data_IF_393902795131
#
_entry.id   IF_393902795131
#
_cell.length_a   1.000
_cell.length_b   1.000
_cell.length_c   1.000
_cell.angle_alpha   90.00
_cell.angle_beta   90.00
_cell.angle_gamma   90.00
#
_symmetry.space_group_name_H-M   'P 1'
#
loop_
_entity.id
_entity.type
_entity.pdbx_description
1 polymer ?
#
# COMPACT_ATOMS: atom_id res chain seq x y z
N UNK A 1 9.45 -10.79 17.37
CA UNK A 1 9.01 -9.62 16.83
C UNK A 1 9.24 -10.69 14.80
N UNK A 2 8.24 -10.06 14.38
CA UNK A 2 8.00 -10.32 12.88
C UNK A 2 7.65 -9.40 12.11
N UNK A 3 7.89 -9.41 10.81
CA UNK A 3 7.65 -8.94 9.63
C UNK A 3 6.18 -9.12 8.84
N UNK A 4 4.71 -8.98 9.10
CA UNK A 4 3.96 -9.15 8.16
C UNK A 4 4.23 -8.63 7.12
N UNK A 5 3.72 -10.06 5.91
CA UNK A 5 3.46 -9.59 4.69
C UNK A 5 2.31 -9.40 3.64
N UNK A 6 1.68 -8.91 3.63
CA UNK A 6 0.25 -8.86 2.85
C UNK A 6 0.40 -8.45 1.58
N UNK A 7 -0.25 -9.73 0.58
CA UNK A 7 -0.08 -10.16 -0.39
C UNK A 7 -1.82 -10.42 -0.82
N UNK A 8 -2.48 -8.96 -2.21
CA UNK A 8 -4.08 -9.05 -2.43
C UNK A 8 -3.64 -8.22 -3.93
N UNK A 9 -4.72 -8.54 -4.71
CA UNK A 9 -5.21 -7.93 -5.67
C UNK A 9 -4.81 -6.69 -6.14
N UNK A 10 -5.30 -5.50 -5.13
CA UNK A 10 -4.67 -3.79 -5.31
C UNK A 10 -4.52 -3.83 -3.86
N UNK A 11 -3.55 -2.88 -4.10
CA UNK A 11 -3.00 -2.14 -2.75
C UNK A 11 -4.06 -1.11 -2.35
N UNK A 12 -3.81 -0.78 -0.99
CA UNK A 12 -4.43 -0.31 -0.26
C UNK A 12 -4.33 1.58 -0.41
N UNK A 13 -4.26 1.65 -1.71
CA UNK A 13 -3.89 3.01 -1.78
C UNK A 13 -4.62 3.64 -3.11
N UNK A 14 -4.90 4.45 -3.31
CA UNK A 14 -5.63 5.33 -4.93
C UNK A 14 -4.55 6.06 -5.00
N UNK A 15 -4.14 5.86 -6.37
CA UNK A 15 -3.01 6.97 -7.75
C UNK A 15 -4.23 7.60 -8.04
N UNK A 16 -3.65 8.91 -7.73
CA UNK A 16 -4.55 9.89 -8.46
C UNK A 16 -3.30 10.91 -9.53
N UNK A 17 -3.27 11.20 -10.45
CA UNK A 17 -2.85 12.07 -11.02
C UNK A 17 -3.02 13.18 -11.59
N UNK A 18 -2.71 14.06 -10.93
CA UNK A 18 -2.82 15.65 -10.95
C UNK A 18 -1.70 16.32 -11.60
N UNK A 19 -1.84 17.14 -12.92
CA UNK A 19 -1.07 18.25 -13.48
C UNK A 19 0.37 17.56 -13.76
N UNK A 20 0.40 16.42 -13.61
CA UNK A 20 1.64 15.50 -14.44
C UNK A 20 2.39 14.88 -13.27
N UNK A 21 1.57 14.84 -11.51
CA UNK A 21 2.49 14.44 -10.43
C UNK A 21 1.52 13.36 -10.30
N UNK A 22 2.37 12.43 -10.43
CA UNK A 22 1.24 11.32 -9.40
C UNK A 22 1.25 11.21 -7.97
N UNK A 23 0.13 11.13 -7.32
CA UNK A 23 -0.27 11.22 -5.72
C UNK A 23 -0.56 9.76 -5.75
N UNK A 24 -0.57 9.75 -4.24
CA UNK A 24 -0.81 8.03 -3.60
C UNK A 24 -2.24 8.71 -2.45
N UNK A 25 -2.88 7.97 -1.84
CA UNK A 25 -3.54 8.29 -1.01
C UNK A 25 -4.66 7.19 -0.84
N UNK A 26 -4.62 6.75 0.98
CA UNK A 26 -5.31 5.71 1.20
C UNK A 26 -6.51 5.35 0.99
N UNK A 27 -6.51 3.79 0.48
CA UNK A 27 -8.00 3.84 -0.01
C UNK A 27 -8.87 3.37 0.74
N UNK A 28 -10.11 4.08 0.18
CA UNK A 28 -11.42 4.24 1.65
C UNK A 28 -11.67 2.88 1.96
N UNK A 29 -11.91 2.18 3.15
CA UNK A 29 -12.81 0.45 3.25
C UNK A 29 -11.89 -0.62 3.08
N UNK A 30 -12.95 -1.40 3.34
CA UNK A 30 -12.63 -3.18 2.47
C UNK A 30 -11.23 -3.52 3.48
N UNK A 31 -10.98 -4.47 2.29
CA UNK A 31 -9.78 -5.66 2.81
C UNK A 31 -8.12 -4.56 3.85
N UNK A 32 -8.13 -3.01 3.46
CA UNK A 32 -7.38 -2.92 4.23
C UNK A 32 -8.24 -2.00 5.98
N UNK A 33 -8.84 -1.81 5.96
CA UNK A 33 -9.75 -1.51 7.04
C UNK A 33 -10.18 -2.95 8.16
N UNK A 34 -10.49 -3.87 6.70
CA UNK A 34 -10.39 -5.59 8.00
C UNK A 34 -9.41 -5.94 8.56
N UNK A 35 -8.28 -6.01 7.63
CA UNK A 35 -7.16 -6.60 8.56
C UNK A 35 -6.42 -4.94 8.83
N UNK A 36 -6.69 -3.97 9.42
CA UNK A 36 -5.89 -3.12 10.89
C UNK A 36 -7.00 -3.57 11.74
N UNK A 37 -7.73 -3.80 11.26
CA UNK A 37 -9.13 -4.18 13.09
C UNK A 37 -8.55 -5.37 13.80
N UNK A 38 -8.13 -6.31 12.63
CA UNK A 38 -8.08 -7.53 12.81
C UNK A 38 -6.68 -7.35 13.88
N UNK A 39 -5.31 -6.98 13.02
CA UNK A 39 -4.56 -7.06 13.88
C UNK A 39 -4.62 -6.27 14.92
N UNK A 40 -4.91 -5.15 15.40
CA UNK A 40 -5.14 -4.56 16.43
C UNK A 40 -6.36 -5.63 17.45
N UNK A 41 -7.35 -6.20 17.08
CA UNK A 41 -7.99 -6.81 17.98
C UNK A 41 -7.40 -7.54 18.96
N UNK A 42 -6.05 -7.78 18.67
CA UNK A 42 -5.28 -8.71 19.86
C UNK A 42 -3.64 -7.75 19.96
N UNK A 43 -3.52 -7.51 20.95
CA UNK A 43 -2.09 -6.75 21.69
C UNK A 43 -1.01 -7.46 21.59
N UNK A 44 -1.37 -8.94 21.96
CA UNK A 44 -0.13 -9.34 21.53
C UNK A 44 0.74 -9.47 20.17
N UNK A 45 -0.61 -9.54 19.42
CA UNK A 45 0.22 -9.49 17.93
C UNK A 45 0.44 -8.43 17.67
N UNK A 46 -0.12 -7.78 17.93
CA UNK A 46 0.21 -6.01 17.45
C UNK A 46 1.14 -5.60 17.86
N UNK A 47 1.91 -5.97 19.20
CA UNK A 47 3.49 -6.19 19.79
C UNK A 47 4.11 -6.84 19.17
N UNK A 48 3.97 -8.37 18.37
CA UNK A 48 4.92 -8.98 17.21
C UNK A 48 5.44 -8.54 16.52
N UNK A 49 4.42 -7.73 15.73
CA UNK A 49 4.57 -7.43 14.21
C UNK A 49 5.02 -5.58 14.70
N UNK A 50 6.56 -5.67 13.97
CA UNK A 50 6.97 -4.34 13.45
C UNK A 50 7.16 -3.62 12.43
N UNK A 51 6.99 -4.65 11.76
CA UNK A 51 6.86 -4.08 10.25
C UNK A 51 6.17 -4.39 9.41
N UNK A 52 5.51 -3.95 8.44
CA UNK A 52 4.00 -4.71 7.30
C UNK A 52 4.26 -3.95 6.65
N UNK A 53 4.77 -5.15 5.16
CA UNK A 53 4.42 -4.84 4.03
C UNK A 53 3.69 -5.33 2.77
N UNK A 54 2.99 -4.34 2.58
CA UNK A 54 1.79 -4.79 1.21
C UNK A 54 1.99 -4.67 -0.45
N UNK A 55 1.75 -5.68 -0.50
CA UNK A 55 2.06 -5.95 -1.74
C UNK A 55 1.17 -6.33 -2.83
N UNK A 56 0.42 -5.63 -3.93
CA UNK A 56 -0.51 -5.58 -4.65
C UNK A 56 -0.22 -4.69 -6.07
N UNK A 57 -1.31 -4.93 -6.97
CA UNK A 57 -1.86 -3.89 -8.05
C UNK A 57 -1.89 -2.29 -7.67
N UNK A 58 -1.36 -1.19 -7.83
CA UNK A 58 -1.43 -0.11 -7.66
C UNK A 58 -2.97 0.82 -7.74
N UNK A 59 -3.48 -0.09 -8.88
CA UNK A 59 -4.76 1.13 -9.33
C UNK A 59 -5.10 0.67 -11.44
N UNK A 60 -4.08 1.27 -11.77
CA UNK A 60 -3.79 1.85 -12.63
C UNK A 60 -2.25 1.61 -13.10
N UNK A 61 -2.07 1.97 -14.39
CA UNK A 61 -0.84 1.64 -15.08
C UNK A 61 -0.08 2.95 -15.01
N UNK A 62 0.84 2.91 -14.69
CA UNK A 62 1.85 3.72 -13.78
C UNK A 62 2.96 4.19 -15.40
N UNK A 63 2.88 4.52 -16.13
CA UNK A 63 3.65 5.35 -16.85
C UNK A 63 5.35 5.35 -16.33
N UNK A 64 6.19 5.06 -17.14
CA UNK A 64 7.65 5.28 -16.66
C UNK A 64 7.86 6.61 -17.40
N UNK A 65 8.03 7.50 -16.31
CA UNK A 65 8.68 8.91 -16.24
C UNK A 65 9.81 8.71 -17.59
N UNK A 66 9.85 8.90 -18.43
CA UNK A 66 10.87 9.11 -19.26
C UNK A 66 12.43 9.94 -18.86
N UNK A 67 12.90 8.99 -17.88
CA UNK A 67 14.49 9.25 -18.03
C UNK A 67 14.83 10.23 -19.39
N UNK A 68 14.74 11.35 -19.58
CA UNK A 68 15.73 11.92 -20.34
C UNK A 68 16.71 11.85 -19.91
N UNK A 69 17.59 10.95 -19.91
CA UNK A 69 18.88 11.23 -20.09
C UNK A 69 19.85 11.57 -21.13
N UNK A 70 19.53 12.44 -21.89
CA UNK A 70 20.57 12.84 -22.48
C UNK A 70 22.26 13.00 -22.16
N UNK A 71 22.85 11.89 -21.72
CA UNK A 71 24.09 11.89 -21.72
C UNK A 71 25.05 11.79 -23.29
#
# INVERSE_FOLDING_TARGET
MMRLVIISNRLPVTVVEEKGAIRFMDSVGGLSTGIRSFIASDKARAEMIQDCLWVGWPGVDIKRRNQDRRW
#
